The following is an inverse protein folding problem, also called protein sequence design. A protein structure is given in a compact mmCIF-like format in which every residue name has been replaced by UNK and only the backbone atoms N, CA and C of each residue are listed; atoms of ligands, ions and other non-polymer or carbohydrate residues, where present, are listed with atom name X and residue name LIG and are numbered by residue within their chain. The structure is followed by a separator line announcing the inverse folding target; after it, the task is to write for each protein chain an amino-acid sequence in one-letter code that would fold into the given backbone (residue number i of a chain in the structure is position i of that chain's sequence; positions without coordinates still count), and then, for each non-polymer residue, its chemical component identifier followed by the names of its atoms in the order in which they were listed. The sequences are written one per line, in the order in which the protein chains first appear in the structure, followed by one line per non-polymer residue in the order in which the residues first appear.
data_IF_624814247121
#
_entry.id   IF_624814247121
#
_cell.length_a   1.000
_cell.length_b   1.000
_cell.length_c   1.000
_cell.angle_alpha   90.00
_cell.angle_beta   90.00
_cell.angle_gamma   90.00
#
_symmetry.space_group_name_H-M   'P 1'
#
loop_
_entity.id
_entity.type
_entity.pdbx_description
1 polymer ?
#
# COMPACT_ATOMS: atom_id res chain seq x y z
N UNK A 1 -18.14 13.17 7.69
CA UNK A 1 -18.21 14.64 6.35
C UNK A 1 -17.37 14.16 5.19
N UNK A 2 -17.93 13.64 4.07
CA UNK A 2 -17.03 13.23 2.37
C UNK A 2 -16.45 14.85 2.58
N UNK A 3 -15.50 14.23 2.02
CA UNK A 3 -14.62 15.48 1.16
C UNK A 3 -15.17 15.79 -0.18
N UNK A 4 -15.40 16.71 -0.49
CA UNK A 4 -15.85 17.35 -1.78
C UNK A 4 -14.20 16.21 -2.96
N UNK A 5 -14.89 16.09 -4.51
CA UNK A 5 -13.55 16.11 -5.45
C UNK A 5 -12.53 16.83 -5.57
N UNK A 6 -12.88 18.02 -5.10
CA UNK A 6 -12.27 19.79 -4.97
C UNK A 6 -11.48 19.03 -4.08
N UNK A 7 -11.89 18.75 -2.54
CA UNK A 7 -10.80 19.26 -1.46
C UNK A 7 -10.26 17.69 -1.68
N UNK A 8 -10.42 16.65 -1.90
CA UNK A 8 -9.66 15.25 -2.42
C UNK A 8 -8.44 15.89 -3.47
N UNK A 9 -8.76 16.32 -4.53
CA UNK A 9 -7.59 16.75 -5.38
C UNK A 9 -6.61 18.06 -4.67
N UNK A 10 -7.02 19.00 -4.10
CA UNK A 10 -6.30 19.71 -3.28
C UNK A 10 -5.20 19.23 -2.39
N UNK A 11 -6.01 18.11 -1.35
CA UNK A 11 -5.45 17.29 -0.24
C UNK A 11 -4.15 16.38 -1.13
N UNK A 12 -4.32 16.01 -2.14
CA UNK A 12 -3.46 15.36 -2.95
C UNK A 12 -2.24 16.09 -3.37
N UNK A 13 -2.85 17.05 -3.71
CA UNK A 13 -1.55 18.24 -4.41
C UNK A 13 -0.95 18.94 -3.08
N UNK A 14 -1.33 19.14 -2.40
CA UNK A 14 -0.62 20.12 -1.17
C UNK A 14 0.20 19.27 -0.31
N UNK A 15 1.89 19.38 -0.71
CA UNK A 15 2.59 19.11 0.30
C UNK A 15 2.26 19.04 1.35
N UNK A 16 2.81 17.48 1.87
CA UNK A 16 3.15 17.27 3.57
C UNK A 16 4.35 18.19 4.21
N UNK A 17 4.12 18.75 5.66
CA UNK A 17 5.27 18.75 6.62
C UNK A 17 6.60 18.07 5.93
N UNK A 18 7.49 18.60 5.94
CA UNK A 18 8.98 17.51 5.63
C UNK A 18 9.19 16.67 7.10
N UNK A 19 8.79 16.95 8.41
CA UNK A 19 8.71 16.28 9.55
C UNK A 19 7.80 15.13 9.61
N UNK A 20 6.82 14.98 8.49
CA UNK A 20 5.96 13.52 8.24
C UNK A 20 6.92 12.95 7.63
N UNK A 21 7.47 12.93 6.43
CA UNK A 21 8.22 12.00 6.22
C UNK A 21 9.83 11.73 6.73
N UNK A 22 10.12 12.26 7.59
CA UNK A 22 11.65 12.76 8.27
C UNK A 22 11.91 10.88 8.91
N UNK A 23 10.92 10.28 9.18
CA UNK A 23 11.17 9.09 10.05
C UNK A 23 11.36 7.64 8.67
N UNK A 24 10.80 7.83 7.59
CA UNK A 24 10.79 7.23 6.46
C UNK A 24 11.85 7.11 5.61
N UNK A 25 12.61 5.72 5.57
CA UNK A 25 13.72 5.21 5.16
C UNK A 25 13.48 4.91 3.32
N UNK A 26 14.67 4.53 2.46
CA UNK A 26 14.39 4.87 1.16
C UNK A 26 14.89 5.95 0.59
N UNK A 27 15.11 5.96 -1.02
CA UNK A 27 15.79 6.50 -1.28
C UNK A 27 15.01 7.73 -2.74
N UNK A 28 13.33 7.30 -2.11
CA UNK A 28 12.34 7.64 -3.34
C UNK A 28 12.65 9.41 -2.83
N UNK A 29 12.05 9.97 -3.70
CA UNK A 29 11.68 11.70 -3.21
C UNK A 29 10.94 11.98 -2.37
N UNK A 30 10.95 12.85 -1.70
CA UNK A 30 10.30 13.60 -0.49
C UNK A 30 8.86 13.11 -0.77
N UNK A 31 8.39 14.27 -2.57
CA UNK A 31 6.79 13.72 -2.91
C UNK A 31 6.26 12.52 -2.78
N UNK A 32 7.47 11.76 -3.50
CA UNK A 32 6.95 9.72 -3.36
C UNK A 32 7.09 9.27 -2.09
N UNK A 33 7.49 9.96 -1.03
CA UNK A 33 7.38 9.48 0.56
C UNK A 33 6.37 10.07 0.87
N UNK A 34 5.86 10.77 0.37
CA UNK A 34 4.26 11.35 0.85
C UNK A 34 2.89 10.78 0.56
N UNK A 35 2.85 10.06 -0.47
CA UNK A 35 1.91 9.18 -1.41
C UNK A 35 1.31 8.58 -0.29
N UNK A 36 2.14 7.30 0.25
CA UNK A 36 1.28 6.65 0.84
C UNK A 36 0.87 6.71 2.12
N UNK A 37 1.65 7.71 2.64
CA UNK A 37 0.64 8.88 3.64
C UNK A 37 -0.61 9.33 3.78
N UNK A 38 -0.41 10.30 2.13
CA UNK A 38 -1.84 10.83 1.87
C UNK A 38 -2.77 9.52 1.62
N UNK A 39 -2.24 8.26 0.68
CA UNK A 39 -3.34 7.48 0.63
C UNK A 39 -3.90 6.74 1.51
N UNK A 40 -2.91 6.53 2.31
CA UNK A 40 -3.62 5.34 3.38
C UNK A 40 -4.60 6.55 4.59
N UNK A 41 -4.47 7.33 4.25
CA UNK A 41 -5.35 8.73 5.06
C UNK A 41 -5.95 8.76 4.67
N UNK A 42 -6.61 9.12 3.14
CA UNK A 42 -7.88 8.65 2.35
C UNK A 42 -8.70 7.61 2.77
N UNK A 43 -8.01 6.55 2.70
CA UNK A 43 -8.59 4.92 2.82
C UNK A 43 -9.29 5.32 4.15
N UNK A 44 -8.68 6.17 5.10
CA UNK A 44 -9.32 6.09 6.72
C UNK A 44 -10.51 7.13 6.68
N UNK A 45 -10.66 8.02 5.95
CA UNK A 45 -10.86 9.45 5.46
C UNK A 45 -12.53 8.99 5.09
N UNK A 46 -12.31 8.43 3.58
CA UNK A 46 -13.20 8.24 3.01
C UNK A 46 -14.31 7.01 3.66
N UNK A 47 -13.08 6.27 3.98
CA UNK A 47 -14.01 4.65 4.85
C UNK A 47 -13.83 4.87 6.43
N UNK A 48 -14.48 6.14 7.09
CA UNK A 48 -14.69 6.44 8.02
C UNK A 48 -15.75 5.82 8.87
N UNK A 49 -15.83 4.58 9.59
CA UNK A 49 -16.66 3.71 9.80
C UNK A 49 -16.85 2.37 8.84
N UNK A 50 -16.34 1.92 7.83
CA UNK A 50 -15.90 1.38 7.12
C UNK A 50 -14.97 0.28 7.09
N UNK A 51 -15.10 -1.04 6.64
CA UNK A 51 -14.06 -1.97 7.00
C UNK A 51 -12.79 -1.75 6.70
N UNK A 52 -12.04 -2.46 7.86
CA UNK A 52 -10.83 -2.15 7.95
C UNK A 52 -10.31 -0.82 8.72
N UNK A 53 -11.23 -0.13 8.81
CA UNK A 53 -10.76 1.62 9.08
C UNK A 53 -9.70 1.46 10.31
N UNK A 54 -10.00 0.48 11.45
CA UNK A 54 -9.41 1.14 12.52
C UNK A 54 -7.91 0.26 12.73
N UNK A 55 -8.34 -0.59 11.90
CA UNK A 55 -7.05 -1.99 11.39
C UNK A 55 -5.68 -0.75 10.72
N UNK A 56 -6.32 -0.06 9.46
CA UNK A 56 -5.63 0.39 8.59
C UNK A 56 -5.42 1.72 9.48
N UNK A 57 -5.61 2.19 10.47
CA UNK A 57 -4.66 3.48 11.20
C UNK A 57 -3.77 3.13 11.58
N UNK A 58 -3.13 1.83 12.46
CA UNK A 58 -2.46 1.60 12.56
C UNK A 58 -1.01 1.59 11.99
N UNK A 59 -1.55 1.24 10.87
CA UNK A 59 -0.54 1.05 9.72
C UNK A 59 0.94 2.06 9.53
N UNK A 60 2.29 1.76 10.13
CA UNK A 60 3.39 2.89 9.49
C UNK A 60 4.23 2.26 8.73
N UNK A 61 4.22 3.74 8.09
CA UNK A 61 5.09 3.79 6.82
C UNK A 61 6.61 3.82 7.05
N UNK A 62 7.23 2.63 6.36
CA UNK A 62 8.58 2.53 7.26
C UNK A 62 9.77 2.90 5.94
N UNK A 63 9.60 2.28 4.69
CA UNK A 63 10.31 2.52 3.78
C UNK A 63 10.04 2.86 2.40
N UNK A 64 9.97 3.94 1.67
CA UNK A 64 9.51 3.79 0.37
C UNK A 64 11.34 3.98 -0.31
N UNK A 65 11.50 3.12 -1.61
CA UNK A 65 12.26 2.89 -2.42
C UNK A 65 12.14 2.94 -3.65
N UNK A 66 13.11 3.54 -4.74
CA UNK A 66 13.02 3.05 -6.29
C UNK A 66 14.33 2.77 -6.16
N UNK A 67 14.21 1.61 -7.16
CA UNK A 67 15.64 0.40 -7.50
C UNK A 67 15.51 -0.22 -8.47
N UNK A 68 16.33 -0.36 -8.66
CA UNK A 68 16.24 -1.50 -9.95
C UNK A 68 15.74 -2.85 -9.38
N UNK A 69 15.31 -3.01 -10.46
CA UNK A 69 14.79 -5.14 -10.35
C UNK A 69 16.03 -5.90 -10.72
N UNK A 70 16.22 -7.04 -9.57
CA UNK A 70 17.45 -7.75 -9.21
C UNK A 70 17.41 -8.84 -10.76
N UNK A 71 16.77 -8.80 -11.26
CA UNK A 71 16.74 -9.81 -13.00
C UNK A 71 16.89 -9.11 -13.59
N UNK A 72 16.50 -7.95 -13.89
CA UNK A 72 16.62 -6.81 -14.75
C UNK A 72 17.15 -5.65 -13.95
N UNK A 73 17.95 -4.80 -14.09
CA UNK A 73 18.70 -4.27 -14.06
C UNK A 73 18.41 -2.26 -14.15
N UNK A 74 18.34 -2.70 -15.74
CA UNK A 74 17.05 -1.80 -16.16
C UNK A 74 16.11 -1.01 -15.99
N UNK A 75 15.07 -2.17 -15.45
CA UNK A 75 13.74 -1.97 -15.00
C UNK A 75 13.85 -1.42 -13.47
N UNK A 76 13.04 -0.61 -13.15
CA UNK A 76 12.87 0.05 -11.86
C UNK A 76 11.28 -0.35 -11.27
N UNK A 77 11.75 -0.65 -9.84
CA UNK A 77 11.05 -1.07 -9.08
C UNK A 77 10.70 0.16 -7.77
N UNK A 78 8.86 -0.09 -7.61
CA UNK A 78 9.13 1.07 -6.41
C UNK A 78 8.73 -0.11 -5.40
N UNK A 79 9.69 -0.04 -4.01
CA UNK A 79 9.48 -0.59 -2.95
C UNK A 79 8.62 -0.05 -1.75
N UNK A 80 7.67 -0.62 -1.20
CA UNK A 80 7.09 -0.06 -0.10
C UNK A 80 7.19 -0.79 1.05
N UNK A 81 7.81 -0.09 2.14
CA UNK A 81 7.67 -1.22 3.44
C UNK A 81 6.79 -0.81 4.54
N UNK A 82 5.81 -1.27 5.41
CA UNK A 82 4.64 -0.35 6.33
C UNK A 82 5.12 -1.94 7.65
N UNK A 83 4.92 -1.24 8.89
CA UNK A 83 4.59 -2.12 10.13
C UNK A 83 3.53 -1.74 10.70
N UNK A 84 3.02 -3.35 11.51
CA UNK A 84 1.57 -2.62 12.15
C UNK A 84 2.16 -4.15 13.18
N UNK A 85 1.30 -3.31 14.32
CA UNK A 85 0.90 -4.79 15.06
C UNK A 85 -0.26 -5.91 15.58
N UNK A 86 -0.48 -6.65 15.19
CA UNK A 86 -2.01 -7.36 15.66
C UNK A 86 -2.29 -6.82 16.98
N UNK A 87 -3.68 -6.62 16.62
CA UNK A 87 -4.27 -6.15 17.58
C UNK A 87 -5.69 -7.51 17.76
N UNK A 88 -6.94 -7.08 18.65
CA UNK A 88 -7.78 -7.97 19.14
C UNK A 88 -8.69 -8.07 18.01
N UNK A 89 -8.95 -6.52 17.25
CA UNK A 89 -10.09 -6.43 16.24
C UNK A 89 -9.18 -7.25 14.34
N UNK A 90 -7.93 -6.97 14.73
CA UNK A 90 -7.64 -7.96 13.42
C UNK A 90 -7.77 -9.32 13.42
N UNK A 91 -7.86 -10.16 14.79
CA UNK A 91 -7.91 -11.41 14.87
C UNK A 91 -9.32 -12.51 14.31
N UNK A 92 -9.22 -13.85 14.54
CA UNK A 92 -10.43 -14.43 14.07
C UNK A 92 -10.83 -15.03 15.51
N UNK A 93 -11.59 -15.94 15.43
CA UNK A 93 -11.69 -16.16 17.39
C UNK A 93 -11.22 -17.25 17.45
N UNK A 94 -9.59 -17.61 17.33
CA UNK A 94 -8.64 -18.41 17.45
C UNK A 94 -7.71 -16.86 18.14
N UNK A 95 -7.98 -16.09 18.16
CA UNK A 95 -6.48 -14.92 18.64
C UNK A 95 -5.43 -14.77 17.42
N UNK A 96 -5.60 -15.58 16.33
CA UNK A 96 -4.68 -15.50 15.16
C UNK A 96 -5.20 -14.33 14.31
N UNK A 97 -4.38 -13.80 13.86
CA UNK A 97 -4.17 -12.30 12.31
C UNK A 97 -5.69 -13.18 11.66
N UNK A 98 -6.57 -12.57 10.99
CA UNK A 98 -7.74 -13.25 10.36
C UNK A 98 -6.96 -13.37 8.88
N UNK A 99 -7.50 -14.41 8.41
CA UNK A 99 -7.04 -14.22 6.53
C UNK A 99 -7.43 -13.15 5.64
N UNK A 100 -8.96 -12.79 6.20
CA UNK A 100 -9.18 -11.28 5.24
C UNK A 100 -8.24 -10.06 6.02
N UNK A 101 -7.86 -9.59 6.75
CA UNK A 101 -7.46 -8.91 7.36
C UNK A 101 -6.03 -8.75 7.12
N UNK A 102 -5.73 -9.96 6.61
CA UNK A 102 -4.14 -10.22 6.15
C UNK A 102 -4.46 -9.33 4.34
N UNK A 103 -5.47 -9.98 3.48
CA UNK A 103 -5.63 -10.02 2.51
C UNK A 103 -5.84 -8.20 2.58
N UNK A 104 -6.57 -7.76 3.59
CA UNK A 104 -6.92 -6.11 3.15
C UNK A 104 -5.71 -5.19 3.17
N UNK A 105 -4.94 -6.03 4.57
CA UNK A 105 -3.57 -4.73 4.58
C UNK A 105 -2.37 -5.34 2.74
N UNK A 106 -2.48 -6.15 2.49
CA UNK A 106 -1.89 -6.56 0.88
C UNK A 106 -2.49 -5.63 -0.09
N UNK A 107 -3.80 -5.68 -0.30
CA UNK A 107 -4.62 -4.97 -0.97
C UNK A 107 -4.43 -3.45 -1.19
N UNK A 108 -4.26 -2.61 -0.17
CA UNK A 108 -3.79 -1.28 -0.35
C UNK A 108 -2.47 -0.88 -0.27
N UNK A 109 -1.76 -1.94 0.51
CA UNK A 109 0.11 -1.87 0.17
C UNK A 109 0.38 -1.90 -1.07
N UNK A 110 -0.15 -2.96 -1.83
CA UNK A 110 -0.10 -2.87 -3.22
C UNK A 110 -0.29 -1.78 -4.23
N UNK A 111 -1.42 -0.98 -4.14
CA UNK A 111 -2.38 -0.44 -4.75
C UNK A 111 -1.69 0.64 -4.43
N UNK A 112 -0.99 0.97 -3.33
CA UNK A 112 -0.03 2.15 -3.01
C UNK A 112 1.59 2.37 -3.94
N UNK A 113 2.19 0.62 -3.61
CA UNK A 113 3.51 0.81 -4.26
C UNK A 113 3.26 0.55 -5.90
N UNK A 114 2.00 0.33 -6.10
CA UNK A 114 1.79 0.55 -7.86
C UNK A 114 1.92 1.94 -8.11
N UNK A 115 0.91 2.48 -7.33
CA UNK A 115 0.76 4.32 -7.36
C UNK A 115 2.22 4.87 -7.02
N UNK A 116 3.45 5.09 -6.50
CA UNK A 116 4.41 5.11 -6.08
C UNK A 116 5.15 5.01 -7.28
N UNK A 117 5.16 4.02 -8.29
CA UNK A 117 5.78 3.39 -9.55
C UNK A 117 5.48 4.17 -10.23
N UNK A 118 4.17 4.49 -10.57
CA UNK A 118 3.42 5.27 -11.82
C UNK A 118 3.96 6.75 -11.65
N UNK A 119 3.70 7.22 -10.49
CA UNK A 119 4.04 8.46 -10.43
C UNK A 119 5.53 9.24 -10.29
N UNK A 120 6.75 7.83 -10.21
CA UNK A 120 7.83 7.41 -10.33
C UNK A 120 8.10 7.69 -12.04
N UNK A 121 7.15 7.25 -13.10
CA UNK A 121 7.59 7.17 -14.37
C UNK A 121 6.60 8.23 -14.74
N UNK A 122 6.00 9.54 -14.14
CA UNK A 122 5.41 10.57 -14.66
C UNK A 122 3.91 10.27 -14.61
N UNK A 123 3.53 9.22 -14.77
CA UNK A 123 1.57 8.93 -14.45
C UNK A 123 1.01 9.85 -13.56
N UNK A 124 -0.17 9.69 -13.35
CA UNK A 124 -1.27 10.53 -12.98
C UNK A 124 -0.66 9.98 -11.46
N UNK A 125 -1.49 11.19 -10.15
CA UNK A 125 -1.32 10.50 -8.71
C UNK A 125 -2.90 9.91 -8.43
N UNK A 126 -3.00 8.43 -9.11
CA UNK A 126 -4.23 7.64 -9.37
C UNK A 126 -4.32 6.29 -9.11
N UNK A 127 -4.84 5.53 -7.94
CA UNK A 127 -4.76 4.63 -7.72
C UNK A 127 -5.28 3.66 -8.44
N UNK A 128 -5.58 2.72 -9.11
CA UNK A 128 -6.19 1.46 -9.62
C UNK A 128 -6.82 0.88 -8.70
N UNK A 129 -7.50 0.18 -9.32
CA UNK A 129 -8.74 -0.94 -9.29
C UNK A 129 -8.62 -2.68 -8.55
N UNK A 130 -8.27 -3.47 -7.81
CA UNK A 130 -7.79 -4.62 -7.51
C UNK A 130 -8.84 -5.35 -8.44
N UNK A 131 -8.13 -6.30 -9.61
CA UNK A 131 -8.88 -7.01 -10.22
C UNK A 131 -8.17 -8.69 -9.83
N UNK A 132 -7.16 -8.77 -9.39
CA UNK A 132 -7.18 -10.20 -9.22
C UNK A 132 -5.71 -10.36 -7.57
N UNK A 133 -6.14 -11.13 -6.62
CA UNK A 133 -5.46 -11.21 -5.67
C UNK A 133 -5.08 -12.48 -5.31
N UNK A 134 -4.48 -13.13 -5.61
CA UNK A 134 -3.23 -14.40 -5.41
C UNK A 134 -2.77 -14.77 -4.17
N UNK A 135 -3.38 -15.28 -2.66
CA UNK A 135 -2.85 -15.08 -1.65
C UNK A 135 -2.58 -16.66 -1.23
N UNK A 136 -1.07 -16.55 -1.05
CA UNK A 136 -0.57 -17.96 -0.14
C UNK A 136 -0.41 -17.74 2.06
N UNK A 137 -0.80 -18.09 2.11
CA UNK A 137 -1.10 -18.31 3.23
C UNK A 137 0.01 -19.47 3.85
N UNK A 138 1.29 -19.18 4.67
CA UNK A 138 1.97 -19.71 4.88
C UNK A 138 2.51 -20.31 6.40
N UNK A 139 1.85 -18.60 7.42
CA UNK A 139 2.38 -19.33 8.52
C UNK A 139 0.90 -18.48 9.39
N UNK A 140 0.80 -18.90 11.06
CA UNK A 140 -0.38 -18.10 11.32
C UNK A 140 0.24 -17.32 12.17
N UNK A 141 -0.17 -15.71 12.33
CA UNK A 141 0.05 -14.44 13.61
C UNK A 141 -0.48 -14.50 14.33
N UNK A 142 0.20 -14.65 15.96
CA UNK A 142 -1.19 -14.21 17.00
C UNK A 142 -0.98 -13.10 17.29
N UNK A 143 -2.07 -12.62 18.11
CA UNK A 143 -2.10 -11.11 18.64
C UNK A 143 -0.88 -10.86 19.30
N UNK A 144 -0.58 -9.38 19.09
CA UNK A 144 0.50 -8.89 19.58
C UNK A 144 1.49 -9.62 18.22
N UNK A 145 1.72 -9.84 17.58
CA UNK A 145 2.91 -9.87 16.73
C UNK A 145 3.28 -9.01 15.82
N UNK A 146 4.49 -8.78 15.78
CA UNK A 146 5.11 -7.68 14.97
C UNK A 146 5.61 -7.89 13.58
N UNK A 147 4.24 -7.38 12.72
CA UNK A 147 4.20 -7.57 11.10
C UNK A 147 5.20 -6.36 10.26
N UNK A 148 6.28 -7.17 9.26
CA UNK A 148 6.55 -6.36 8.16
C UNK A 148 5.74 -6.57 7.08
N UNK A 149 5.13 -5.53 6.33
CA UNK A 149 4.65 -5.70 4.85
C UNK A 149 5.17 -5.18 3.87
N UNK A 150 5.80 -6.22 2.96
CA UNK A 150 6.63 -5.16 2.23
C UNK A 150 5.86 -5.49 0.43
N UNK A 151 5.79 -4.14 0.01
CA UNK A 151 4.97 -4.51 -1.28
C UNK A 151 6.06 -4.24 -2.27
N UNK A 152 5.86 -4.30 -3.74
CA UNK A 152 7.31 -4.82 -4.72
C UNK A 152 6.07 -4.33 -5.54
N UNK A 153 6.20 -3.19 -6.49
CA UNK A 153 5.58 -2.97 -8.19
C UNK A 153 6.59 -4.26 -9.14
N UNK A 154 6.05 -5.04 -9.64
CA UNK A 154 6.50 -6.19 -10.85
C UNK A 154 6.34 -5.28 -12.25
N UNK A 155 4.97 -4.87 -12.62
CA UNK A 155 4.85 -4.01 -13.72
C UNK A 155 4.14 -3.06 -12.82
N UNK A 156 4.42 -2.09 -13.86
CA UNK A 156 3.98 -0.17 -14.06
C UNK A 156 3.80 0.27 -15.04
N UNK A 157 2.73 1.15 -14.86
CA UNK A 157 2.41 2.15 -16.39
C UNK A 157 2.01 1.30 -17.59
N UNK A 158 1.37 0.09 -17.33
CA UNK A 158 0.92 -0.74 -18.23
C UNK A 158 -1.11 -0.57 -18.34
N UNK A 159 -1.11 -1.19 -19.21
CA UNK A 159 -2.88 -1.56 -19.53
C UNK A 159 -3.09 -2.48 -17.57
N UNK A 160 -1.99 -3.13 -17.34
CA UNK A 160 -2.34 -3.73 -16.11
C UNK A 160 -0.93 -3.90 -14.69
N UNK A 161 -1.09 -3.74 -14.04
CA UNK A 161 -0.26 -3.36 -13.01
C UNK A 161 -0.32 -4.73 -11.82
N UNK A 162 0.86 -4.97 -11.65
CA UNK A 162 1.34 -5.86 -10.98
C UNK A 162 2.43 -5.59 -9.57
N UNK A 163 2.08 -6.25 -8.92
CA UNK A 163 2.32 -5.97 -7.40
C UNK A 163 2.48 -7.31 -6.66
N UNK A 164 3.49 -7.31 -5.89
CA UNK A 164 4.56 -8.81 -5.18
C UNK A 164 4.21 -8.33 -3.96
N UNK A 165 3.63 -8.92 -2.74
CA UNK A 165 3.50 -8.26 -1.43
C UNK A 165 3.83 -9.69 -0.87
N UNK A 166 4.52 -9.22 0.80
CA UNK A 166 4.97 -10.33 1.43
C UNK A 166 4.53 -9.73 2.62
N UNK A 167 3.89 -10.56 3.70
CA UNK A 167 3.85 -10.35 5.32
C UNK A 167 5.01 -11.43 6.37
N UNK A 168 5.49 -10.60 7.16
CA UNK A 168 6.51 -11.46 7.70
C UNK A 168 6.29 -10.85 9.09
N UNK A 169 6.80 -11.96 9.87
CA UNK A 169 7.17 -12.16 11.29
C UNK A 169 8.31 -11.29 11.75
N UNK A 170 8.32 -10.20 12.44
CA UNK A 170 9.49 -9.50 12.50
C UNK A 170 10.08 -10.08 13.67
N UNK A 171 9.67 -10.71 14.59
CA UNK A 171 10.46 -11.38 16.09
C UNK A 171 10.71 -12.68 15.70
N UNK A 172 9.79 -13.65 14.68
CA UNK A 172 10.55 -14.31 14.06
C UNK A 172 11.33 -14.86 12.67
N UNK A 173 11.15 -13.92 11.67
CA UNK A 173 12.02 -13.78 10.89
C UNK A 173 11.31 -14.42 9.99
N UNK A 174 9.91 -14.68 10.09
CA UNK A 174 9.20 -15.83 9.16
C UNK A 174 8.34 -15.50 8.62
N UNK A 175 8.30 -15.64 6.67
CA UNK A 175 7.03 -15.76 5.73
C UNK A 175 5.67 -16.00 6.43
N UNK A 176 4.76 -14.66 6.46
CA UNK A 176 3.84 -15.13 7.06
C UNK A 176 2.35 -15.61 5.88
N UNK A 177 2.69 -14.23 5.08
CA UNK A 177 1.65 -14.37 3.31
C UNK A 177 2.28 -13.90 2.55
N UNK A 178 1.97 -14.63 1.29
CA UNK A 178 2.89 -13.98 0.00
C UNK A 178 1.98 -14.05 -1.21
N UNK A 179 1.97 -12.94 -1.53
CA UNK A 179 0.59 -12.38 -2.87
C UNK A 179 1.12 -11.71 -3.81
N UNK A 180 0.24 -12.05 -4.96
CA UNK A 180 0.77 -11.28 -6.25
C UNK A 180 -0.58 -11.12 -6.96
N UNK A 181 -0.93 -9.15 -7.01
CA UNK A 181 -2.19 -8.67 -7.12
C UNK A 181 -2.13 -7.91 -8.54
N UNK A 182 -3.17 -7.73 -9.39
CA UNK A 182 -3.27 -6.98 -10.82
C UNK A 182 -4.20 -5.97 -10.49
N UNK A 183 -3.97 -4.71 -11.07
CA UNK A 183 -4.79 -3.96 -10.65
C UNK A 183 -4.50 -3.32 -12.36
N UNK A 184 -5.86 -2.61 -12.23
CA UNK A 184 -6.39 -1.57 -13.79
C UNK A 184 -6.75 -0.23 -12.85
N UNK A 185 -7.18 0.40 -14.05
CA UNK A 185 -7.22 1.63 -14.37
C UNK A 185 -8.72 1.62 -14.39
N UNK A 186 -9.25 2.36 -13.35
CA UNK A 186 -10.66 2.41 -13.40
C UNK A 186 -11.80 2.84 -14.77
N UNK A 187 -13.25 2.36 -14.93
CA UNK A 187 -13.39 2.73 -15.95
C UNK A 187 -14.14 3.42 -16.06
N UNK A 188 -14.00 4.98 -15.17
CA UNK A 188 -14.29 6.55 -15.28
C UNK A 188 -13.26 7.02 -16.03
N UNK A 189 -13.64 7.58 -17.45
CA UNK A 189 -12.98 8.54 -18.32
C UNK A 189 -13.15 9.94 -17.50
N UNK A 190 -11.85 10.16 -17.62
CA UNK A 190 -11.69 11.38 -17.07
C UNK A 190 -12.31 12.04 -18.80
N UNK A 191 -12.97 13.40 -18.96
CA UNK A 191 -13.49 13.78 -19.97
C UNK A 191 -12.43 14.35 -20.51
N UNK A 192 -12.61 13.74 -21.58
CA UNK A 192 -11.17 14.58 -22.60
C UNK A 192 -11.45 16.22 -22.33
N UNK A 193 -10.34 16.98 -22.02
CA UNK A 193 -10.80 18.43 -22.94
C UNK A 193 -11.20 18.63 -24.02
N UNK A 194 -12.75 18.78 -24.19
CA UNK A 194 -12.85 19.45 -25.41
C UNK A 194 -13.48 20.73 -24.93
#
# INVERSE_FOLDING_TARGET
MLLSRETFRDYLATPLSPFATVNIEGNASQELKEVPLKWYNIFRTFGKGGFGCEAGKRIVVKEVSIQPTVDDPIKMEAKLVCEIEVTADMCDGTGMLHQGCMAFLMDEGSAIALLVMNMHEGGENRIGVSQTMNILYHAAAPLGTRLRIINRSVTAAGEMDCCRSEIWDMDKHRLIVSVTQIQMAPSGLLPSEE
#
